data_IF_305904063706
#
_entry.id   IF_305904063706
#
_cell.length_a   1.000
_cell.length_b   1.000
_cell.length_c   1.000
_cell.angle_alpha   90.00
_cell.angle_beta   90.00
_cell.angle_gamma   90.00
#
_symmetry.space_group_name_H-M   'P 1'
#
loop_
_entity.id
_entity.type
_entity.pdbx_description
1 polymer ?
#
# COMPACT_ATOMS: atom_id res chain seq x y z
N UNK A 1 -12.13 -19.23 -11.22
CA UNK A 1 -11.31 -19.38 -9.92
C UNK A 1 -12.01 -19.66 -8.50
N UNK A 2 -12.44 -18.87 -8.27
CA UNK A 2 -13.21 -19.36 -6.80
C UNK A 2 -14.01 -20.33 -6.58
N UNK A 3 -14.79 -20.13 -8.10
CA UNK A 3 -16.18 -21.45 -8.13
C UNK A 3 -15.28 -22.73 -8.49
N UNK A 4 -14.52 -22.80 -8.99
CA UNK A 4 -13.69 -24.07 -9.10
C UNK A 4 -12.48 -24.76 -7.52
N UNK A 5 -12.83 -24.06 -6.53
CA UNK A 5 -12.34 -24.65 -5.62
C UNK A 5 -11.16 -25.31 -5.61
N UNK A 6 -9.88 -24.55 -6.26
CA UNK A 6 -8.89 -24.55 -6.44
C UNK A 6 -8.12 -24.48 -4.77
N UNK A 7 -7.20 -25.61 -4.71
CA UNK A 7 -6.31 -25.98 -3.64
C UNK A 7 -5.19 -25.28 -3.90
N UNK A 8 -4.36 -24.82 -2.72
CA UNK A 8 -3.24 -24.36 -2.63
C UNK A 8 -2.59 -24.60 -2.23
N UNK A 9 -1.13 -25.56 -2.99
CA UNK A 9 -0.02 -26.54 -2.71
C UNK A 9 1.57 -25.73 -2.68
N UNK A 10 1.92 -26.10 -1.47
CA UNK A 10 3.38 -25.32 -1.30
C UNK A 10 4.32 -26.49 -2.07
N UNK A 11 5.10 -26.54 -2.40
CA UNK A 11 5.96 -27.25 -3.01
C UNK A 11 7.71 -26.28 -2.20
N UNK A 12 8.76 -26.67 -1.97
CA UNK A 12 10.00 -25.54 -1.83
C UNK A 12 10.78 -26.77 -3.27
N UNK A 13 11.79 -25.46 -4.25
CA UNK A 13 12.43 -25.99 -5.00
C UNK A 13 14.00 -25.35 -4.67
N UNK A 14 14.52 -26.01 -5.38
CA UNK A 14 16.25 -25.34 -5.70
C UNK A 14 15.90 -24.20 -6.65
N UNK A 15 17.08 -23.18 -6.45
CA UNK A 15 17.83 -22.27 -7.13
C UNK A 15 17.52 -22.74 -8.84
N UNK A 16 17.67 -23.82 -9.17
CA UNK A 16 18.15 -24.39 -10.54
C UNK A 16 17.06 -24.22 -10.96
N UNK A 17 15.81 -25.36 -10.16
CA UNK A 17 14.42 -26.08 -10.77
C UNK A 17 13.65 -24.67 -10.79
N UNK A 18 14.12 -23.67 -9.67
CA UNK A 18 13.07 -22.59 -9.95
C UNK A 18 13.39 -21.93 -10.95
N UNK A 19 15.06 -21.45 -11.54
CA UNK A 19 15.04 -20.95 -12.89
C UNK A 19 14.46 -21.42 -14.02
N UNK A 20 14.45 -22.77 -14.30
CA UNK A 20 14.02 -23.25 -14.94
C UNK A 20 12.74 -23.30 -15.30
N UNK A 21 11.58 -23.49 -14.06
CA UNK A 21 10.34 -23.17 -14.38
C UNK A 21 9.90 -21.92 -14.68
N UNK A 22 10.74 -20.70 -14.33
CA UNK A 22 10.21 -19.59 -14.74
C UNK A 22 10.84 -19.04 -15.72
N UNK A 23 11.75 -19.67 -16.71
CA UNK A 23 12.17 -19.09 -17.73
C UNK A 23 11.73 -18.05 -18.82
N UNK A 24 10.37 -18.05 -19.06
CA UNK A 24 9.95 -17.08 -19.77
C UNK A 24 9.70 -15.88 -18.92
N UNK A 25 9.79 -15.60 -17.29
CA UNK A 25 9.43 -14.68 -16.52
C UNK A 25 10.62 -13.96 -16.16
N UNK A 26 11.17 -13.27 -17.14
CA UNK A 26 13.02 -12.22 -16.83
C UNK A 26 12.85 -11.78 -15.46
N UNK A 27 11.55 -11.06 -15.09
CA UNK A 27 11.29 -10.31 -13.52
C UNK A 27 11.29 -11.31 -12.02
N UNK A 28 10.79 -12.61 -12.43
CA UNK A 28 11.10 -13.69 -11.57
C UNK A 28 12.60 -14.19 -11.88
N UNK A 29 13.17 -14.32 -12.79
CA UNK A 29 14.82 -14.97 -12.84
C UNK A 29 15.60 -13.76 -11.76
N UNK A 30 15.50 -12.68 -12.82
CA UNK A 30 15.69 -12.01 -11.62
C UNK A 30 16.10 -11.63 -10.27
N UNK A 31 14.72 -11.85 -9.87
CA UNK A 31 14.27 -11.97 -8.62
C UNK A 31 14.68 -12.86 -7.94
N UNK A 32 15.23 -14.23 -8.52
CA UNK A 32 15.53 -15.45 -7.76
C UNK A 32 17.59 -15.47 -8.02
N UNK A 33 18.20 -15.10 -9.11
CA UNK A 33 19.26 -14.49 -8.86
C UNK A 33 20.33 -13.62 -7.92
N UNK A 34 19.15 -12.46 -7.83
CA UNK A 34 19.48 -10.94 -6.89
C UNK A 34 19.47 -11.56 -5.33
N UNK A 35 20.74 -11.89 -4.83
CA UNK A 35 20.68 -12.80 -3.43
C UNK A 35 20.33 -11.17 -2.67
N UNK A 36 20.49 -10.10 -3.04
CA UNK A 36 20.02 -8.85 -2.64
C UNK A 36 18.42 -8.39 -2.37
N UNK A 37 17.93 -9.60 -3.47
CA UNK A 37 16.44 -8.94 -3.83
C UNK A 37 15.29 -9.40 -2.25
N UNK A 38 15.80 -9.63 -1.44
CA UNK A 38 14.68 -10.30 0.06
C UNK A 38 15.22 -9.27 0.60
N UNK A 39 15.83 -7.78 0.69
CA UNK A 39 16.09 -7.07 1.96
C UNK A 39 15.31 -5.62 0.91
N UNK A 40 14.51 -5.84 -0.65
CA UNK A 40 13.63 -5.21 -0.93
C UNK A 40 11.89 -5.73 -0.80
N UNK A 41 11.58 -4.73 0.17
CA UNK A 41 9.61 -4.90 0.40
C UNK A 41 9.38 -4.96 -0.94
N UNK A 42 8.97 -4.85 -1.73
CA UNK A 42 8.48 -5.47 -3.06
C UNK A 42 8.70 -6.64 -3.32
N UNK A 43 9.94 -7.17 -2.59
CA UNK A 43 10.48 -9.12 -3.39
C UNK A 43 9.69 -9.91 -1.99
N UNK A 44 9.86 -9.00 -0.89
CA UNK A 44 9.67 -10.04 0.48
C UNK A 44 8.49 -10.45 0.27
N UNK A 45 7.51 -10.38 -0.44
CA UNK A 45 6.48 -11.39 -0.72
C UNK A 45 6.59 -12.79 -1.58
N UNK A 46 7.63 -12.31 -2.56
CA UNK A 46 8.21 -13.72 -3.35
C UNK A 46 9.12 -14.72 -2.86
N UNK A 47 9.95 -14.01 -2.34
CA UNK A 47 11.49 -14.77 -1.68
C UNK A 47 11.67 -15.03 -0.49
N UNK A 48 11.93 -16.32 0.29
CA UNK A 48 12.62 -15.94 1.50
C UNK A 48 14.27 -16.11 1.55
N UNK A 49 14.57 -15.70 2.51
CA UNK A 49 15.60 -15.68 3.13
C UNK A 49 16.32 -17.42 2.87
N UNK A 50 15.72 -18.38 3.02
CA UNK A 50 16.24 -19.70 3.19
C UNK A 50 15.98 -20.41 2.38
N UNK A 51 14.85 -20.22 1.64
CA UNK A 51 14.16 -21.40 1.07
C UNK A 51 12.91 -20.72 -0.13
N UNK A 52 13.55 -21.07 -1.39
CA UNK A 52 12.47 -21.19 -2.63
C UNK A 52 10.78 -21.80 -2.36
N UNK A 53 10.20 -21.15 -2.83
CA UNK A 53 9.03 -21.90 -3.13
C UNK A 53 7.83 -21.27 -3.48
N UNK A 54 7.46 -22.49 -4.85
CA UNK A 54 6.13 -22.37 -5.54
C UNK A 54 4.75 -22.73 -4.71
N UNK A 55 3.77 -21.65 -5.06
CA UNK A 55 2.20 -21.95 -4.49
C UNK A 55 1.73 -22.62 -6.31
N UNK A 56 1.06 -23.93 -6.19
CA UNK A 56 0.24 -24.51 -7.74
C UNK A 56 -0.95 -24.13 -6.41
N UNK A 57 -1.93 -23.85 -7.92
CA UNK A 57 -3.06 -24.28 -7.55
C UNK A 57 -3.42 -25.07 -8.29
N UNK A 58 -4.24 -25.89 -7.49
CA UNK A 58 -4.76 -27.34 -7.87
C UNK A 58 -6.30 -27.45 -7.92
N UNK A 59 -6.72 -27.88 -8.96
CA UNK A 59 -8.03 -28.27 -9.15
C UNK A 59 -8.58 -28.76 -8.74
N UNK A 60 -10.10 -29.73 -9.02
CA UNK A 60 -10.31 -30.83 -8.17
C UNK A 60 -9.71 -32.41 -8.89
N UNK A 61 -9.44 -32.15 -10.16
CA UNK A 61 -9.23 -33.72 -10.51
C UNK A 61 -7.52 -33.41 -10.36
N UNK A 62 -7.35 -33.07 -9.41
CA UNK A 62 -5.58 -33.08 -9.24
C UNK A 62 -4.83 -31.85 -10.21
N UNK A 63 -5.07 -31.22 -10.72
CA UNK A 63 -4.10 -30.69 -12.15
C UNK A 63 -3.55 -29.12 -11.73
N UNK A 64 -2.64 -28.76 -12.03
CA UNK A 64 -2.13 -27.81 -11.60
C UNK A 64 -2.38 -26.71 -12.50
N UNK A 65 -3.51 -25.87 -12.21
CA UNK A 65 -3.70 -24.74 -13.74
C UNK A 65 -2.81 -23.23 -13.35
N UNK A 66 -2.04 -23.64 -12.35
CA UNK A 66 -1.79 -21.93 -12.05
C UNK A 66 -0.67 -22.54 -11.04
N UNK A 67 0.70 -21.60 -11.39
CA UNK A 67 1.97 -21.64 -10.37
C UNK A 67 2.36 -20.49 -10.04
N UNK A 68 3.12 -20.21 -8.86
CA UNK A 68 3.72 -18.82 -9.35
C UNK A 68 4.53 -19.04 -7.52
N UNK A 69 5.74 -18.17 -8.01
CA UNK A 69 6.60 -18.39 -6.80
C UNK A 69 6.91 -17.21 -5.69
N UNK A 70 6.43 -17.76 -5.08
CA UNK A 70 5.72 -16.98 -3.28
C UNK A 70 6.02 -17.83 -1.96
N UNK A 71 6.33 -17.04 -0.81
CA UNK A 71 7.01 -17.92 -0.02
C UNK A 71 5.73 -17.91 1.22
N UNK A 72 4.33 -17.58 0.12
CA UNK A 72 3.29 -17.15 1.49
C UNK A 72 2.95 -16.80 2.59
N UNK A 73 1.84 -17.19 3.66
CA UNK A 73 1.51 -18.56 3.33
C UNK A 73 0.15 -18.35 2.40
N UNK A 74 -0.88 -19.13 2.02
CA UNK A 74 -1.75 -19.27 1.51
C UNK A 74 -2.98 -19.51 2.57
N UNK A 75 -4.01 -19.03 1.33
CA UNK A 75 -5.61 -19.94 2.03
C UNK A 75 -5.54 -21.26 1.37
N UNK A 76 -5.97 -22.46 2.44
CA UNK A 76 -5.93 -23.45 1.57
C UNK A 76 -6.37 -23.73 0.43
N UNK A 77 -7.81 -22.98 0.37
CA UNK A 77 -8.33 -23.27 -0.72
C UNK A 77 -9.31 -21.83 -1.30
N UNK A 78 -9.44 -21.52 -2.33
CA UNK A 78 -9.93 -20.35 -3.32
C UNK A 78 -11.61 -20.28 -2.83
N UNK A 79 -11.77 -21.04 -2.40
CA UNK A 79 -13.44 -20.66 -2.02
C UNK A 79 -13.62 -20.35 -1.10
N UNK A 80 -12.54 -20.25 0.33
CA UNK A 80 -12.87 -19.23 1.02
C UNK A 80 -12.99 -17.56 1.11
N UNK A 81 -12.54 -16.95 -0.45
CA UNK A 81 -12.70 -15.73 -0.12
C UNK A 81 -13.97 -15.57 -0.94
N UNK A 82 -14.44 -15.10 0.16
CA UNK A 82 -16.36 -14.95 -0.18
C UNK A 82 -16.66 -13.95 -0.85
N UNK A 83 -16.19 -12.42 -0.99
CA UNK A 83 -16.39 -11.68 -1.52
C UNK A 83 -15.16 -10.56 -1.89
N UNK A 84 -14.80 -10.23 -3.30
CA UNK A 84 -14.04 -9.60 -3.41
C UNK A 84 -14.10 -8.46 -4.50
N UNK A 85 -13.10 -7.67 -4.77
CA UNK A 85 -13.20 -6.42 -6.00
C UNK A 85 -11.93 -5.98 -6.80
N UNK A 86 -11.62 -6.24 -7.46
CA UNK A 86 -10.73 -5.25 -8.42
C UNK A 86 -10.99 -3.59 -7.88
N UNK A 87 -10.35 -3.34 -7.70
CA UNK A 87 -10.42 -1.64 -7.89
C UNK A 87 -9.77 -0.69 -8.78
N UNK A 88 -8.59 -0.96 -9.11
CA UNK A 88 -7.95 -0.05 -10.45
C UNK A 88 -6.66 -0.63 -10.38
N UNK A 89 -6.15 -0.23 -11.81
CA UNK A 89 -4.87 -0.67 -12.01
C UNK A 89 -3.59 1.27 -12.30
N UNK A 90 -2.76 0.73 -12.00
CA UNK A 90 -1.65 1.96 -12.20
C UNK A 90 -0.17 1.14 -12.45
N UNK A 91 0.35 2.35 -13.45
CA UNK A 91 1.71 2.38 -13.82
C UNK A 91 2.26 2.13 -12.46
N UNK A 92 3.52 1.11 -12.44
CA UNK A 92 4.42 1.19 -11.51
C UNK A 92 5.71 0.89 -12.03
N UNK A 93 7.05 1.24 -11.51
CA UNK A 93 8.39 1.03 -12.21
C UNK A 93 9.00 -0.49 -11.41
N UNK A 94 9.43 -1.38 -11.78
CA UNK A 94 10.19 -2.46 -11.16
C UNK A 94 10.79 -1.47 -10.37
N UNK A 95 10.97 -2.41 -9.21
CA UNK A 95 11.83 -2.06 -8.30
C UNK A 95 11.90 -0.70 -7.84
N UNK A 96 10.60 0.39 -8.20
CA UNK A 96 10.40 1.50 -7.73
C UNK A 96 10.91 2.55 -8.73
N UNK A 97 12.22 1.80 -9.59
CA UNK A 97 12.70 3.33 -10.39
C UNK A 97 12.52 3.20 -11.07
N UNK A 98 11.93 4.47 -11.75
CA UNK A 98 11.85 5.44 -13.07
C UNK A 98 12.50 5.01 -14.47
N UNK A 99 14.30 3.88 -14.06
CA UNK A 99 15.02 4.15 -14.82
C UNK A 99 14.57 2.42 -15.80
N UNK A 100 13.77 1.94 -15.10
CA UNK A 100 13.30 0.07 -14.81
C UNK A 100 12.10 0.15 -15.96
N UNK A 101 11.87 -0.91 -16.38
CA UNK A 101 10.85 -1.68 -17.04
C UNK A 101 8.85 -1.05 -16.11
N UNK A 102 7.74 -0.29 -16.91
CA UNK A 102 7.23 -0.03 -16.19
C UNK A 102 5.83 -1.07 -16.53
N UNK A 103 5.82 -1.81 -14.84
CA UNK A 103 4.55 -2.61 -14.57
C UNK A 103 2.88 -2.21 -14.65
N UNK A 104 2.42 -3.17 -14.76
CA UNK A 104 1.08 -3.12 -13.80
C UNK A 104 0.75 -3.61 -12.88
N UNK A 105 0.17 -2.62 -11.97
CA UNK A 105 0.20 -2.69 -10.48
C UNK A 105 -1.41 -2.53 -10.73
N UNK A 106 -1.94 -3.96 -10.10
CA UNK A 106 -3.44 -4.10 -10.19
C UNK A 106 -3.53 -4.17 -8.94
N UNK A 107 -4.55 -3.27 -8.20
CA UNK A 107 -4.94 -2.76 -6.44
C UNK A 107 -6.58 -3.71 -6.59
N UNK A 108 -6.83 -4.64 -5.48
CA UNK A 108 -8.05 -5.28 -5.19
C UNK A 108 -7.89 -5.41 -3.57
N UNK A 109 -9.04 -5.85 -3.49
CA UNK A 109 -9.79 -5.82 -1.56
C UNK A 109 -10.69 -7.35 -1.67
N UNK A 110 -9.91 -7.91 -0.58
CA UNK A 110 -10.97 -9.10 -0.40
C UNK A 110 -11.82 -9.12 1.45
N UNK A 111 -12.56 -9.92 1.43
CA UNK A 111 -13.67 -9.78 2.50
C UNK A 111 -14.33 -10.51 3.16
N UNK A 112 -14.35 -11.03 4.01
CA UNK A 112 -15.14 -12.31 5.07
C UNK A 112 -16.32 -12.32 4.32
N UNK A 113 -17.10 -11.45 4.21
CA UNK A 113 -18.38 -11.31 3.96
C UNK A 113 -18.59 -10.07 2.37
N UNK A 114 -19.97 -10.68 1.72
CA UNK A 114 -20.03 -9.59 0.92
C UNK A 114 -21.03 -8.14 1.85
N UNK A 115 -21.46 -8.51 2.38
CA UNK A 115 -21.73 -7.02 3.48
C UNK A 115 -20.71 -6.28 4.03
N UNK A 116 -19.64 -7.04 4.63
CA UNK A 116 -18.23 -6.64 4.48
C UNK A 116 -17.70 -5.46 3.79
N UNK A 117 -17.17 -6.42 2.41
CA UNK A 117 -16.98 -5.36 1.04
C UNK A 117 -18.27 -4.43 0.85
N UNK A 118 -19.54 -4.67 0.59
CA UNK A 118 -20.28 -3.09 0.44
C UNK A 118 -20.23 -2.01 1.80
N UNK A 119 -19.91 -2.57 2.95
CA UNK A 119 -19.76 -1.78 3.89
C UNK A 119 -18.41 -0.48 3.36
N UNK A 120 -17.57 -1.60 3.12
CA UNK A 120 -16.19 -0.98 2.95
C UNK A 120 -16.22 0.16 1.55
N UNK A 121 -17.39 -0.36 0.83
CA UNK A 121 -17.26 0.67 -0.92
C UNK A 121 -18.02 1.69 -0.92
N UNK A 122 -19.32 1.72 0.56
CA UNK A 122 -19.93 2.49 0.50
C UNK A 122 -18.94 3.64 1.81
N UNK A 123 -18.18 3.59 2.30
CA UNK A 123 -17.23 4.41 2.89
C UNK A 123 -16.30 4.68 2.21
N UNK A 124 -15.55 4.55 1.23
CA UNK A 124 -15.06 4.61 0.14
C UNK A 124 -15.77 6.21 -0.50
N UNK A 125 -17.17 5.15 -0.93
CA UNK A 125 -18.17 6.83 -1.20
C UNK A 125 -18.39 8.01 -1.01
N UNK A 126 -18.35 7.63 0.58
CA UNK A 126 -18.51 8.81 1.69
C UNK A 126 -17.37 9.53 1.73
N UNK A 127 -15.97 8.75 1.76
CA UNK A 127 -15.05 9.60 2.09
C UNK A 127 -14.85 10.74 0.80
N UNK A 128 -15.19 9.73 -0.53
CA UNK A 128 -14.93 10.90 -1.44
C UNK A 128 -15.55 11.85 -1.71
N UNK A 129 -17.24 11.93 -0.86
CA UNK A 129 -17.93 13.19 -0.98
C UNK A 129 -16.94 14.13 -0.21
N UNK A 130 -16.12 13.74 1.35
CA UNK A 130 -15.96 14.53 2.07
C UNK A 130 -14.19 14.71 1.09
N UNK A 131 -13.61 15.13 0.49
CA UNK A 131 -12.58 15.10 -0.03
C UNK A 131 -12.29 16.26 0.02
N UNK A 132 -11.45 16.85 1.21
CA UNK A 132 -10.97 18.16 1.36
C UNK A 132 -10.66 19.09 0.62
N UNK A 133 -10.02 18.67 -0.44
CA UNK A 133 -10.01 20.11 -1.84
C UNK A 133 -10.90 19.93 -2.64
N UNK A 134 -12.39 19.36 -2.47
CA UNK A 134 -13.73 19.48 -3.07
C UNK A 134 -14.04 20.11 -2.08
N UNK A 135 -14.57 20.24 -0.29
CA UNK A 135 -15.22 20.81 0.36
C UNK A 135 -14.62 22.40 0.70
N UNK A 136 -13.28 22.40 0.70
CA UNK A 136 -12.17 23.38 0.37
C UNK A 136 -12.78 25.09 -0.15
N UNK A 137 -12.64 23.98 -1.91
CA UNK A 137 -13.51 25.19 -2.57
C UNK A 137 -14.71 25.48 -2.49
N UNK A 138 -15.87 24.65 -2.60
CA UNK A 138 -17.18 24.67 -2.26
C UNK A 138 -17.53 25.95 -1.00
N UNK A 139 -16.48 25.70 -0.09
CA UNK A 139 -16.84 26.23 1.31
C UNK A 139 -16.28 27.38 1.45
N UNK A 140 -15.20 27.68 0.45
CA UNK A 140 -14.06 28.61 0.71
C UNK A 140 -13.69 28.96 1.58
N UNK A 141 -12.88 27.38 2.04
CA UNK A 141 -11.92 27.53 3.16
C UNK A 141 -10.42 27.59 3.39
N UNK A 142 -10.10 27.58 1.62
CA UNK A 142 -8.72 28.20 1.34
C UNK A 142 -8.18 27.92 -0.05
N UNK A 143 -7.10 28.56 -0.47
CA UNK A 143 -6.74 28.30 -1.66
C UNK A 143 -5.31 28.77 -1.86
N UNK A 144 -5.07 28.31 -3.01
CA UNK A 144 -3.50 28.21 -3.48
C UNK A 144 -2.76 29.66 -4.29
N UNK A 145 -2.53 30.62 -3.53
CA UNK A 145 -2.47 31.64 -4.79
C UNK A 145 -1.17 31.46 -5.57
N UNK A 146 -0.64 32.02 -6.69
CA UNK A 146 0.22 31.32 -7.32
C UNK A 146 1.14 32.76 -6.78
N UNK A 147 1.00 33.88 -6.19
CA UNK A 147 2.06 34.50 -5.91
C UNK A 147 2.76 34.54 -4.48
N UNK A 148 2.08 33.28 -3.78
CA UNK A 148 2.41 33.06 -2.65
C UNK A 148 3.52 32.09 -2.88
N UNK A 149 3.10 31.05 -4.32
CA UNK A 149 3.81 29.55 -4.25
C UNK A 149 3.21 28.50 -4.02
N UNK A 150 3.91 27.38 -4.67
CA UNK A 150 3.24 26.07 -5.10
C UNK A 150 3.40 25.70 -3.58
N UNK A 151 1.70 24.78 -3.33
CA UNK A 151 1.77 24.30 -2.09
C UNK A 151 1.87 24.89 -0.79
N UNK A 152 1.50 26.14 -0.39
CA UNK A 152 1.44 26.84 0.55
C UNK A 152 0.04 27.64 0.60
N UNK A 153 -0.71 26.83 1.16
CA UNK A 153 -2.47 27.04 1.38
C UNK A 153 -2.39 28.84 2.55
N UNK A 154 -3.15 29.48 1.37
CA UNK A 154 -3.83 30.59 2.35
C UNK A 154 -5.34 29.91 2.91
N UNK A 155 -5.56 30.17 4.21
CA UNK A 155 -6.74 30.14 5.08
C UNK A 155 -7.53 30.94 4.90
N UNK A 156 -8.87 31.16 4.49
CA UNK A 156 -10.12 32.35 4.57
C UNK A 156 -10.54 32.09 5.83
N UNK A 157 -11.54 33.10 6.41
CA UNK A 157 -12.24 33.01 7.49
C UNK A 157 -12.84 32.23 7.82
N UNK A 158 -13.01 31.43 7.46
CA UNK A 158 -13.91 29.95 7.85
C UNK A 158 -13.03 29.09 8.32
N UNK A 159 -11.70 29.08 7.04
CA UNK A 159 -10.77 27.86 7.35
C UNK A 159 -9.70 27.82 8.48
N UNK A 160 -9.45 29.37 9.09
CA UNK A 160 -8.80 30.24 9.77
C UNK A 160 -9.56 29.60 10.96
N UNK A 161 -10.94 29.58 11.27
CA UNK A 161 -11.71 29.54 12.03
C UNK A 161 -11.43 28.22 12.72
N UNK A 162 -11.61 26.92 11.73
CA UNK A 162 -11.88 25.54 11.97
C UNK A 162 -9.72 25.58 12.19
N UNK A 163 -8.96 25.95 11.85
CA UNK A 163 -7.64 25.84 12.89
C UNK A 163 -7.30 25.92 14.03
N UNK A 164 -8.00 27.07 14.28
CA UNK A 164 -7.66 28.07 15.61
C UNK A 164 -8.64 26.96 16.41
N UNK A 165 -10.26 26.66 16.05
CA UNK A 165 -10.57 25.51 16.76
C UNK A 165 -9.50 23.93 17.19
N UNK A 166 -9.42 23.74 16.29
CA UNK A 166 -8.70 22.44 16.59
C UNK A 166 -7.04 22.39 16.91
N UNK A 167 -6.60 23.84 17.15
CA UNK A 167 -5.64 24.40 17.85
C UNK A 167 -6.22 24.22 19.51
N UNK A 168 -6.87 25.00 19.30
CA UNK A 168 -7.37 25.05 20.93
C UNK A 168 -7.92 24.05 21.56
N UNK A 169 -8.49 22.95 20.96
CA UNK A 169 -9.06 21.82 21.23
C UNK A 169 -7.48 20.60 21.54
N UNK A 170 -6.47 20.66 20.57
CA UNK A 170 -4.87 20.33 20.68
C UNK A 170 -4.57 20.48 22.30
N UNK A 171 -4.23 21.91 22.23
CA UNK A 171 -4.27 22.82 23.38
C UNK A 171 -4.83 22.18 24.47
N UNK A 172 -5.80 22.44 24.62
CA UNK A 172 -6.79 21.53 25.95
C UNK A 172 -6.44 20.26 26.22
N UNK A 173 -6.48 19.33 25.19
CA UNK A 173 -6.04 17.64 25.64
C UNK A 173 -4.59 17.47 26.07
N UNK A 174 -3.78 18.64 25.52
CA UNK A 174 -2.12 18.09 25.82
C UNK A 174 -2.54 18.79 27.60
N UNK A 175 -2.89 20.26 28.06
CA UNK A 175 -2.95 20.62 29.19
C UNK A 175 -3.19 19.46 30.15
N UNK A 176 -4.51 18.56 29.77
CA UNK A 176 -5.20 17.74 30.53
C UNK A 176 -4.60 16.91 30.49
N UNK A 177 -3.36 16.26 30.00
CA UNK A 177 -2.51 14.98 29.78
C UNK A 177 -1.24 15.42 30.55
N UNK A 178 -1.07 17.21 30.82
CA UNK A 178 0.19 17.16 31.93
C UNK A 178 1.31 17.56 30.96
N UNK A 179 1.18 17.61 29.64
CA UNK A 179 2.27 17.94 28.72
C UNK A 179 2.58 19.49 28.72
N UNK A 180 3.90 19.55 29.14
CA UNK A 180 4.21 21.00 29.22
C UNK A 180 4.46 21.69 27.74
N UNK A 181 4.24 23.29 26.95
CA UNK A 181 4.29 23.56 26.17
C UNK A 181 5.81 24.48 26.29
N UNK A 182 6.71 24.51 24.95
CA UNK A 182 7.54 24.87 24.60
C UNK A 182 7.51 25.43 23.53
N UNK A 183 8.58 26.80 23.40
CA UNK A 183 8.57 27.31 22.26
C UNK A 183 9.98 27.86 21.66
N UNK A 184 9.88 26.93 20.58
CA UNK A 184 11.12 26.90 19.78
C UNK A 184 11.53 28.15 18.46
N UNK A 185 12.92 28.30 18.30
CA UNK A 185 12.73 29.41 17.18
C UNK A 185 12.27 28.31 16.10
N UNK A 186 12.35 29.36 14.91
CA UNK A 186 11.84 28.73 13.61
C UNK A 186 12.92 27.90 12.74
N UNK A 187 13.82 28.69 12.91
CA UNK A 187 15.43 29.08 12.53
C UNK A 187 16.34 28.21 12.93
N UNK A 188 17.06 26.99 13.16
CA UNK A 188 17.84 26.34 13.35
C UNK A 188 19.45 25.91 12.98
N UNK A 189 20.52 25.29 13.25
CA UNK A 189 21.54 24.39 12.76
C UNK A 189 21.25 23.53 11.65
N UNK A 190 21.33 23.32 10.76
CA UNK A 190 21.72 21.80 9.87
C UNK A 190 21.38 20.98 10.80
N UNK A 191 23.04 20.49 11.34
CA UNK A 191 23.12 19.13 11.98
C UNK A 191 22.01 18.64 13.40
N UNK A 192 20.93 19.78 13.61
CA UNK A 192 19.88 19.04 14.36
C UNK A 192 18.93 18.50 12.79
N UNK A 193 19.17 18.18 12.49
CA UNK A 193 18.30 17.52 11.06
C UNK A 193 18.74 16.19 10.83
N UNK A 194 20.14 16.56 10.90
CA UNK A 194 20.76 15.38 10.58
C UNK A 194 20.90 13.92 11.54
N UNK A 195 20.90 14.77 12.74
CA UNK A 195 20.46 13.78 14.00
C UNK A 195 19.45 12.87 13.81
N UNK A 196 17.93 13.84 13.29
CA UNK A 196 16.71 13.03 13.59
C UNK A 196 16.51 12.17 12.19
N UNK A 197 17.20 11.66 11.33
CA UNK A 197 17.23 10.76 10.60
C UNK A 197 17.68 9.29 10.74
N UNK A 198 17.66 8.90 12.07
CA UNK A 198 17.92 7.84 12.53
C UNK A 198 16.79 6.81 13.46
#
# INVERSE_FOLDING_TARGET
>A
IIKSSQSFRRRSVTEEEALKEEADQPFKIELIEDKEAHLDPAAATEISEKELSFYDNVDRDGNVVWKDLCRGPHLPNTRYIKAFKIERSAAAYWRGSEKNPTMQRVYGTAWATKEDLKAYQTRLEEAAKRDHRKLGAEMDLFSFPDEIGPGLAVFHPKGAAVINAMEDYSREMHRKHHYSFVQTPHITKGGLYELSLI
#
